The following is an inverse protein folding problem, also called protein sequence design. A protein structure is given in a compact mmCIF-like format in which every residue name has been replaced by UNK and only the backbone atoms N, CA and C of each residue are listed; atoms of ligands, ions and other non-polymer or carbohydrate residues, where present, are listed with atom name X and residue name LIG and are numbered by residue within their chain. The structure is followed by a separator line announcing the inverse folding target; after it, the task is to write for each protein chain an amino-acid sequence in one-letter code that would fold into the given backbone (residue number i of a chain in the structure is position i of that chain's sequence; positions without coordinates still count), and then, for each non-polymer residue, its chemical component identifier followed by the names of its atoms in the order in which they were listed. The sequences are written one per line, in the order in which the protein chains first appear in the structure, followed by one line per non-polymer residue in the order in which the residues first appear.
data_IF_404308536040
#
_entry.id   IF_404308536040
#
_cell.length_a   1.000
_cell.length_b   1.000
_cell.length_c   1.000
_cell.angle_alpha   90.00
_cell.angle_beta   90.00
_cell.angle_gamma   90.00
#
_symmetry.space_group_name_H-M   'P 1'
#
loop_
_entity.id
_entity.type
_entity.pdbx_description
1 polymer ?
#
# COMPACT_ATOMS: atom_id res chain seq x y z
N UNK A 1 -16.28 -7.99 -31.80
CA UNK A 1 -15.08 -7.01 -32.09
C UNK A 1 -14.71 -6.88 -30.76
N UNK A 2 -13.13 -6.97 -31.63
CA UNK A 2 -11.45 -6.98 -30.31
C UNK A 2 -11.40 -5.54 -29.82
N UNK A 3 -12.11 -5.42 -28.99
CA UNK A 3 -11.65 -3.86 -28.20
C UNK A 3 -9.83 -3.73 -28.02
N UNK A 4 -9.55 -2.56 -27.82
CA UNK A 4 -8.31 -1.94 -27.77
C UNK A 4 -8.17 -2.83 -26.38
N UNK A 5 -7.15 -3.56 -26.27
CA UNK A 5 -6.61 -3.87 -25.04
C UNK A 5 -5.52 -2.26 -24.12
N UNK A 6 -5.83 -2.10 -23.37
CA UNK A 6 -4.37 -1.49 -22.07
C UNK A 6 -4.54 -2.35 -20.68
N UNK A 7 -3.34 -2.56 -20.37
CA UNK A 7 -2.96 -2.87 -18.83
C UNK A 7 -3.27 -1.59 -18.03
N UNK A 8 -3.83 -1.81 -16.89
CA UNK A 8 -4.34 -0.98 -16.16
C UNK A 8 -2.80 -1.18 -15.14
N UNK A 9 -1.65 -1.83 -15.01
CA UNK A 9 -0.87 -2.09 -14.20
C UNK A 9 0.23 -3.51 -14.62
N UNK A 10 1.14 -4.01 -13.81
CA UNK A 10 0.91 -3.69 -12.08
C UNK A 10 1.93 -2.40 -11.90
N UNK A 11 2.42 -1.95 -12.26
CA UNK A 11 3.49 -0.91 -12.02
C UNK A 11 3.31 0.48 -13.20
N UNK A 12 2.71 0.33 -14.29
CA UNK A 12 2.19 1.33 -15.25
C UNK A 12 1.21 1.04 -16.14
N UNK A 13 0.34 1.95 -16.28
CA UNK A 13 -0.57 2.24 -17.85
C UNK A 13 0.28 1.61 -19.13
N UNK A 14 -0.27 0.66 -19.70
CA UNK A 14 0.11 0.12 -21.21
C UNK A 14 -0.97 0.22 -22.29
N UNK A 15 -0.83 0.48 -23.52
CA UNK A 15 -2.09 0.10 -24.22
C UNK A 15 -0.73 0.36 -25.71
N UNK A 16 -1.73 0.26 -26.89
CA UNK A 16 -1.16 0.38 -28.08
C UNK A 16 -0.16 1.82 -28.39
N UNK A 17 -0.56 2.83 -27.56
CA UNK A 17 -0.59 4.52 -27.83
C UNK A 17 0.82 4.47 -26.37
N UNK A 18 1.90 4.78 -26.69
CA UNK A 18 2.59 5.63 -25.66
C UNK A 18 1.97 6.33 -24.65
N UNK A 19 2.41 5.86 -23.36
CA UNK A 19 1.93 6.66 -22.41
C UNK A 19 2.90 7.28 -21.94
N UNK A 20 3.00 8.63 -21.29
CA UNK A 20 4.05 9.29 -20.15
C UNK A 20 4.20 7.91 -18.73
N UNK A 21 5.66 8.40 -19.01
CA UNK A 21 6.01 6.70 -18.31
C UNK A 21 5.80 7.52 -16.66
N UNK A 22 6.23 8.38 -16.42
CA UNK A 22 5.80 9.32 -15.24
C UNK A 22 4.01 9.32 -14.69
N UNK A 23 3.57 9.59 -15.65
CA UNK A 23 1.42 9.61 -15.48
C UNK A 23 1.15 8.49 -15.54
N UNK A 24 1.96 7.66 -16.24
CA UNK A 24 1.32 5.94 -15.98
C UNK A 24 1.45 5.24 -14.78
N UNK A 25 3.32 5.32 -14.41
CA UNK A 25 3.61 5.49 -12.69
C UNK A 25 2.70 5.37 -11.63
N UNK A 26 2.28 7.03 -11.57
CA UNK A 26 1.91 7.91 -10.66
C UNK A 26 0.21 7.35 -10.83
N UNK A 27 -0.14 6.90 -11.60
CA UNK A 27 -1.91 6.51 -11.89
C UNK A 27 -1.71 5.25 -10.95
N UNK A 28 -1.12 4.03 -11.27
CA UNK A 28 -0.94 2.97 -10.23
C UNK A 28 -0.63 2.92 -8.97
N UNK A 29 0.42 3.99 -8.06
CA UNK A 29 1.00 4.68 -7.28
C UNK A 29 -0.34 5.18 -6.27
N UNK A 30 -0.58 6.08 -6.82
CA UNK A 30 -1.49 6.84 -6.37
C UNK A 30 -2.86 6.28 -6.22
N UNK A 31 -3.02 4.89 -6.59
CA UNK A 31 -4.59 4.71 -7.42
C UNK A 31 -5.67 4.50 -6.05
N UNK A 32 -5.43 4.88 -4.90
CA UNK A 32 -5.96 4.55 -3.62
C UNK A 32 -6.13 6.19 -3.45
N UNK A 33 -5.61 6.69 -3.94
CA UNK A 33 -5.57 8.50 -3.32
C UNK A 33 -7.07 8.97 -4.08
N UNK A 34 -7.26 10.65 -4.00
CA UNK A 34 -7.52 11.40 -4.48
C UNK A 34 -6.62 12.40 -4.89
N UNK A 35 -5.92 12.47 -4.57
CA UNK A 35 -4.37 13.24 -5.49
C UNK A 35 -2.95 13.05 -5.48
N UNK A 36 -2.60 12.34 -6.52
CA UNK A 36 -1.43 11.92 -7.15
C UNK A 36 -0.30 14.03 -6.73
N UNK A 37 0.93 13.51 -6.70
CA UNK A 37 2.31 14.09 -7.45
C UNK A 37 2.64 13.97 -8.05
N UNK A 38 2.54 14.74 -8.94
CA UNK A 38 3.24 14.54 -10.68
C UNK A 38 3.97 15.40 -10.73
N UNK A 39 5.32 15.22 -10.73
CA UNK A 39 6.71 16.62 -11.25
C UNK A 39 5.94 17.64 -10.42
N UNK A 40 6.33 17.21 -9.15
CA UNK A 40 5.87 18.66 -7.83
C UNK A 40 4.07 19.26 -8.26
N UNK A 41 3.29 18.84 -8.75
CA UNK A 41 2.09 19.24 -8.62
C UNK A 41 1.06 18.52 -8.14
N UNK A 42 0.65 18.72 -7.56
CA UNK A 42 -1.14 17.74 -7.22
C UNK A 42 -1.45 17.76 -8.17
N UNK A 43 -2.42 16.42 -9.01
CA UNK A 43 -2.74 16.28 -9.48
C UNK A 43 -4.07 15.09 -8.92
N UNK A 44 -5.55 15.40 -9.57
CA UNK A 44 -6.75 14.21 -8.90
C UNK A 44 -6.10 13.19 -9.94
N UNK A 45 -6.36 12.13 -8.90
CA UNK A 45 -6.37 10.72 -9.29
C UNK A 45 -7.17 10.25 -10.43
N UNK A 46 -8.67 10.89 -10.63
CA UNK A 46 -9.34 10.30 -11.11
C UNK A 46 -9.22 11.41 -12.54
N UNK A 47 -8.87 12.24 -12.86
CA UNK A 47 -8.36 13.37 -13.81
C UNK A 47 -7.03 12.47 -14.64
N UNK A 48 -6.04 11.88 -13.89
CA UNK A 48 -4.72 11.12 -14.33
C UNK A 48 -5.31 10.07 -14.94
N UNK A 49 -6.08 9.30 -14.16
CA UNK A 49 -6.72 7.82 -14.68
C UNK A 49 -7.36 7.94 -16.07
N UNK A 50 -8.08 9.05 -16.07
CA UNK A 50 -9.02 9.13 -17.60
C UNK A 50 -7.91 9.73 -18.78
N UNK A 51 -6.47 10.87 -18.59
CA UNK A 51 -5.97 11.24 -19.25
C UNK A 51 -4.87 10.13 -19.54
N UNK A 52 -4.65 8.79 -18.57
CA UNK A 52 -3.53 7.87 -19.28
C UNK A 52 -4.00 6.63 -19.79
N UNK A 53 -5.54 6.72 -19.64
CA UNK A 53 -6.11 5.56 -20.70
C UNK A 53 -6.90 5.68 -21.69
N UNK A 54 -7.38 7.36 -21.54
CA UNK A 54 -7.28 8.52 -23.17
C UNK A 54 -6.12 8.00 -24.61
N UNK A 55 -4.90 8.08 -23.42
CA UNK A 55 -3.28 8.09 -24.08
C UNK A 55 -3.16 6.90 -24.48
N UNK A 56 -3.66 5.89 -23.47
CA UNK A 56 -2.99 4.39 -23.69
C UNK A 56 -3.86 3.59 -25.20
N UNK A 57 -4.91 4.14 -25.06
CA UNK A 57 -6.13 3.35 -26.22
C UNK A 57 -6.34 4.24 -27.14
N UNK A 58 -5.47 5.54 -27.57
CA UNK A 58 -6.03 6.48 -28.35
C UNK A 58 -7.28 6.85 -28.77
N UNK A 59 -7.16 7.38 -29.43
CA UNK A 59 -8.77 8.68 -29.86
C UNK A 59 -9.89 7.56 -30.34
N UNK A 60 -11.02 7.78 -29.48
CA UNK A 60 -12.76 7.15 -29.58
C UNK A 60 -12.74 5.71 -29.59
N UNK A 61 -11.53 4.59 -29.27
CA UNK A 61 -11.63 3.27 -29.67
C UNK A 61 -13.27 2.73 -29.32
N UNK A 62 -13.69 1.66 -30.00
CA UNK A 62 -15.18 1.45 -29.75
C UNK A 62 -15.03 0.81 -29.03
N UNK A 63 -14.44 -0.35 -28.35
CA UNK A 63 -14.57 -1.46 -27.20
C UNK A 63 -12.95 -0.60 -26.53
N UNK A 64 -12.84 -1.08 -25.21
CA UNK A 64 -11.61 -1.52 -24.45
C UNK A 64 -11.55 -2.48 -23.51
N UNK A 65 -10.53 -3.27 -23.98
CA UNK A 65 -10.11 -4.24 -22.66
C UNK A 65 -9.58 -4.23 -21.67
N UNK A 66 -9.95 -3.50 -20.65
CA UNK A 66 -9.58 -3.07 -19.58
C UNK A 66 -8.34 -4.30 -18.57
N UNK A 67 -7.38 -4.31 -19.08
CA UNK A 67 -6.68 -5.59 -18.00
C UNK A 67 -6.33 -5.07 -16.46
N UNK A 68 -6.66 -5.54 -15.48
CA UNK A 68 -6.48 -5.84 -13.98
C UNK A 68 -5.76 -6.62 -13.55
N UNK A 69 -4.88 -6.45 -12.78
CA UNK A 69 -3.91 -7.10 -11.92
C UNK A 69 -5.26 -7.93 -11.18
N UNK A 70 -4.82 -9.45 -10.70
CA UNK A 70 -5.59 -10.32 -9.80
C UNK A 70 -6.01 -10.06 -8.54
N UNK A 71 -4.83 -9.45 -8.09
CA UNK A 71 -4.89 -8.66 -6.71
C UNK A 71 -5.54 -7.89 -6.07
N UNK A 72 -5.75 -6.83 -7.43
CA UNK A 72 -6.66 -5.70 -7.04
C UNK A 72 -7.74 -5.62 -6.57
N UNK A 73 -7.96 -5.09 -5.39
CA UNK A 73 -9.60 -5.08 -4.93
C UNK A 73 -10.40 -4.32 -5.82
N UNK A 74 -12.04 -4.63 -5.66
CA UNK A 74 -13.05 -4.08 -6.47
C UNK A 74 -13.08 -2.69 -6.50
N UNK A 75 -12.74 -1.80 -5.74
CA UNK A 75 -12.51 -0.78 -5.42
C UNK A 75 -11.60 0.39 -6.76
N UNK A 76 -10.40 -0.46 -6.33
CA UNK A 76 -9.38 -0.17 -7.46
C UNK A 76 -9.81 -0.26 -8.90
N UNK A 77 -10.50 -1.48 -9.32
CA UNK A 77 -10.97 -1.66 -10.77
C UNK A 77 -11.87 -1.11 -11.04
N UNK A 78 -12.82 -0.36 -10.54
CA UNK A 78 -14.28 0.17 -10.45
C UNK A 78 -13.83 1.48 -10.41
N UNK A 79 -12.74 2.60 -9.98
CA UNK A 79 -12.12 3.56 -10.47
C UNK A 79 -11.62 3.13 -11.46
N UNK A 80 -11.05 2.38 -12.15
CA UNK A 80 -10.27 2.45 -13.27
C UNK A 80 -11.28 1.95 -14.76
N UNK A 81 -12.59 1.37 -14.52
CA UNK A 81 -13.28 1.06 -15.02
C UNK A 81 -14.47 2.33 -15.09
N UNK A 82 -14.66 3.16 -14.19
CA UNK A 82 -15.24 4.48 -14.32
C UNK A 82 -14.47 5.41 -15.26
N UNK A 83 -13.63 5.36 -14.63
CA UNK A 83 -12.43 6.16 -15.99
C UNK A 83 -12.02 5.72 -17.32
N UNK A 84 -12.24 4.40 -17.69
CA UNK A 84 -12.26 3.86 -18.89
C UNK A 84 -13.45 4.03 -20.06
N UNK A 85 -14.63 4.21 -19.20
CA UNK A 85 -15.58 4.60 -19.60
C UNK A 85 -16.55 6.12 -20.04
N UNK A 86 -15.47 6.83 -20.05
CA UNK A 86 -14.90 8.20 -20.42
C UNK A 86 -14.06 8.12 -21.87
N UNK A 87 -13.44 6.97 -21.93
CA UNK A 87 -12.59 7.14 -23.37
C UNK A 87 -13.08 5.99 -24.31
N UNK A 88 -14.61 5.20 -24.10
CA UNK A 88 -15.08 4.22 -24.61
C UNK A 88 -16.35 3.54 -24.32
N UNK A 89 -17.37 3.77 -25.63
CA UNK A 89 -18.82 3.25 -24.54
C UNK A 89 -18.93 1.52 -24.97
N UNK A 90 -17.86 0.92 -24.96
CA UNK A 90 -17.78 -0.68 -24.32
C UNK A 90 -16.25 -1.10 -23.62
N UNK A 91 -16.46 -1.47 -22.45
CA UNK A 91 -15.44 -1.70 -21.67
C UNK A 91 -15.38 -2.85 -21.11
N UNK A 92 -14.54 -3.79 -21.35
CA UNK A 92 -14.79 -5.30 -20.93
C UNK A 92 -13.45 -5.30 -19.89
N UNK A 93 -14.17 -5.96 -18.34
CA UNK A 93 -12.85 -5.91 -17.17
C UNK A 93 -12.46 -7.28 -17.15
N UNK A 94 -11.02 -7.63 -17.66
CA UNK A 94 -10.47 -8.68 -17.50
C UNK A 94 -9.17 -8.65 -16.54
N UNK A 95 -8.80 -9.86 -15.50
CA UNK A 95 -8.02 -10.09 -14.64
C UNK A 95 -6.89 -10.74 -15.37
N UNK A 96 -5.67 -9.83 -15.11
CA UNK A 96 -4.33 -10.10 -15.69
C UNK A 96 -4.16 -11.84 -15.45
N UNK A 97 -4.05 -12.33 -14.68
CA UNK A 97 -3.89 -14.00 -14.70
C UNK A 97 -4.68 -14.88 -15.01
N UNK A 98 -6.19 -14.86 -14.93
CA UNK A 98 -7.02 -15.07 -15.80
C UNK A 98 -6.90 -14.91 -17.43
N UNK A 99 -6.81 -14.03 -17.74
CA UNK A 99 -5.90 -14.15 -19.27
C UNK A 99 -5.01 -14.92 -19.71
N UNK A 100 -3.59 -14.64 -18.65
CA UNK A 100 -2.51 -15.43 -19.10
C UNK A 100 -3.03 -17.09 -18.73
N UNK A 101 -3.66 -17.50 -17.65
CA UNK A 101 -4.23 -19.04 -17.66
C UNK A 101 -4.74 -19.47 -18.91
N UNK A 102 -5.50 -18.63 -19.29
CA UNK A 102 -6.46 -19.19 -20.56
C UNK A 102 -5.02 -19.33 -21.86
N UNK A 103 -4.53 -18.22 -22.25
CA UNK A 103 -3.90 -18.26 -23.13
C UNK A 103 -2.37 -19.26 -22.71
N UNK A 104 -2.34 -19.65 -22.02
CA UNK A 104 -1.03 -20.72 -21.41
C UNK A 104 -1.65 -22.37 -21.58
N UNK A 105 -3.55 -21.69 -21.78
CA UNK A 105 -3.78 -23.70 -21.20
C UNK A 105 -3.78 -24.19 -20.28
N UNK A 106 -3.75 -23.36 -19.05
CA UNK A 106 -3.26 -24.17 -17.84
C UNK A 106 -4.11 -23.56 -16.79
N UNK A 107 -4.77 -24.31 -16.12
CA UNK A 107 -5.76 -24.26 -15.03
C UNK A 107 -4.68 -24.57 -13.79
N UNK A 108 -3.31 -24.57 -13.68
CA UNK A 108 -2.87 -24.66 -12.66
C UNK A 108 -2.72 -23.06 -12.18
N UNK A 109 -1.53 -22.96 -11.23
CA UNK A 109 -1.55 -21.51 -10.01
C UNK A 109 -0.90 -20.29 -11.56
N UNK A 110 -1.01 -19.42 -11.35
CA UNK A 110 -0.30 -17.90 -12.15
C UNK A 110 0.27 -17.12 -10.85
N UNK A 111 1.82 -16.92 -11.26
CA UNK A 111 2.29 -15.94 -10.27
C UNK A 111 2.09 -14.82 -10.84
N UNK A 112 1.83 -13.71 -10.69
CA UNK A 112 2.08 -12.36 -10.63
C UNK A 112 2.97 -11.66 -10.17
N UNK A 113 3.94 -11.07 -10.82
CA UNK A 113 5.44 -10.20 -9.96
C UNK A 113 4.89 -8.69 -10.20
N UNK A 114 4.63 -7.82 -8.85
CA UNK A 114 4.69 -6.65 -8.75
C UNK A 114 5.49 -5.88 -8.24
N UNK A 115 5.97 -4.35 -8.27
CA UNK A 115 6.74 -3.80 -7.35
C UNK A 115 7.19 -4.67 -5.82
N UNK A 116 5.67 -4.18 -5.42
CA UNK A 116 5.92 -4.71 -3.88
C UNK A 116 5.89 -6.21 -3.85
N UNK A 117 5.29 -7.01 -4.55
CA UNK A 117 4.86 -8.39 -4.04
C UNK A 117 4.84 -9.19 -4.88
N UNK A 118 4.46 -10.18 -4.65
CA UNK A 118 4.30 -11.45 -5.78
C UNK A 118 2.94 -12.14 -5.34
N UNK A 119 1.89 -12.24 -5.93
CA UNK A 119 0.40 -12.44 -6.16
C UNK A 119 0.66 -14.18 -6.98
N UNK A 120 0.44 -14.83 -6.14
CA UNK A 120 -0.02 -16.74 -6.50
C UNK A 120 -1.38 -16.66 -6.46
N UNK A 121 -1.57 -16.66 -7.27
CA UNK A 121 -3.61 -16.95 -8.06
C UNK A 121 -3.47 -18.34 -8.25
N UNK A 122 -4.69 -19.23 -7.67
CA UNK A 122 -5.26 -20.59 -8.02
C UNK A 122 -6.88 -20.37 -7.44
N UNK A 123 -7.10 -21.18 -8.45
CA UNK A 123 -8.47 -21.51 -7.93
C UNK A 123 -9.37 -20.23 -6.83
N UNK A 124 -9.91 -19.05 -7.68
CA UNK A 124 -9.96 -18.11 -6.90
C UNK A 124 -9.33 -17.39 -5.85
N UNK A 125 -8.69 -17.75 -5.34
CA UNK A 125 -7.74 -17.22 -3.95
C UNK A 125 -7.07 -17.08 -4.80
N UNK A 126 -5.92 -15.67 -3.84
CA UNK A 126 -5.06 -14.60 -4.39
C UNK A 126 -4.02 -14.69 -3.21
N UNK A 127 -2.82 -15.37 -2.62
CA UNK A 127 -2.15 -14.95 -1.57
C UNK A 127 -0.85 -14.20 -2.09
N UNK A 128 -0.49 -13.23 -1.20
CA UNK A 128 0.36 -11.98 -1.41
C UNK A 128 1.75 -12.64 -0.51
N UNK A 129 2.82 -12.05 -1.24
CA UNK A 129 4.71 -12.37 -0.92
C UNK A 129 4.84 -11.28 -1.10
N UNK A 130 5.13 -10.61 0.34
CA UNK A 130 6.19 -9.41 -0.06
C UNK A 130 7.42 -9.34 -0.66
N UNK A 131 7.66 -8.62 -1.73
CA UNK A 131 8.82 -8.31 -2.01
C UNK A 131 9.98 -7.96 -1.27
N UNK A 132 11.27 -8.60 -1.42
CA UNK A 132 13.08 -7.98 -0.86
C UNK A 132 13.57 -8.66 -1.59
N UNK A 133 14.90 -7.26 -1.09
CA UNK A 133 16.32 -7.67 -1.62
C UNK A 133 16.35 -9.35 -1.90
N UNK A 134 15.98 -10.13 -0.29
CA UNK A 134 16.02 -11.57 -0.15
C UNK A 134 15.48 -12.25 -1.30
N UNK A 135 16.04 -12.51 -2.81
CA UNK A 135 15.60 -13.10 -3.76
C UNK A 135 15.33 -14.04 -3.39
N UNK A 136 16.04 -14.82 -2.89
CA UNK A 136 15.80 -16.27 -2.25
C UNK A 136 15.31 -16.74 -1.22
N UNK A 137 14.43 -15.98 -0.68
CA UNK A 137 13.77 -15.85 0.67
C UNK A 137 12.45 -15.62 0.00
N UNK A 138 12.07 -14.96 -1.06
CA UNK A 138 10.69 -14.34 -1.90
C UNK A 138 11.08 -15.61 -2.31
N UNK A 139 11.77 -16.12 -3.32
CA UNK A 139 11.29 -17.54 -4.32
C UNK A 139 10.96 -18.68 -3.17
N UNK A 140 11.55 -19.06 -1.96
CA UNK A 140 11.20 -19.94 -1.30
C UNK A 140 10.16 -19.70 -0.34
N UNK A 141 9.28 -18.51 0.02
CA UNK A 141 8.00 -18.46 0.34
C UNK A 141 6.91 -18.47 -1.04
N UNK A 142 7.10 -17.86 -1.72
CA UNK A 142 6.50 -18.36 -3.16
C UNK A 142 6.55 -19.50 -3.44
N UNK A 143 7.59 -20.27 -3.55
CA UNK A 143 7.31 -22.12 -3.65
C UNK A 143 6.29 -22.61 -2.43
N UNK A 144 7.07 -22.12 -1.28
CA UNK A 144 5.91 -22.93 -0.05
C UNK A 144 4.28 -22.18 -0.43
N UNK A 145 4.42 -21.07 -0.55
CA UNK A 145 2.73 -21.08 -1.04
C UNK A 145 1.77 -21.80 -2.02
N UNK A 146 2.83 -22.12 -3.67
CA UNK A 146 2.59 -22.98 -4.45
C UNK A 146 2.42 -23.81 -4.37
N UNK A 147 3.20 -24.66 -3.12
CA UNK A 147 3.09 -25.88 -2.57
C UNK A 147 2.27 -26.77 -1.71
N UNK A 148 1.78 -25.34 -1.07
CA UNK A 148 0.22 -25.29 0.20
C UNK A 148 -0.81 -25.40 -0.30
N UNK A 149 -0.98 -25.26 -1.70
CA UNK A 149 -2.35 -25.06 -2.66
C UNK A 149 -2.65 -26.27 -2.01
N UNK A 150 -4.34 -26.16 -2.11
CA UNK A 150 -5.06 -26.89 -1.52
C UNK A 150 -5.26 -28.44 -2.89
N UNK A 151 -4.93 -27.78 -4.07
CA UNK A 151 -4.72 -29.03 -5.23
C UNK A 151 -3.36 -28.43 -5.80
N UNK A 152 -2.39 -29.27 -5.14
CA UNK A 152 -0.63 -28.73 -5.59
C UNK A 152 -0.99 -28.94 -7.29
N UNK A 153 -0.16 -27.49 -7.75
CA UNK A 153 -0.19 -27.23 -9.65
C UNK A 153 0.95 -28.21 -10.04
N UNK A 154 0.61 -28.66 -11.09
CA UNK A 154 1.71 -29.64 -12.26
C UNK A 154 2.31 -28.88 -12.97
N UNK A 155 1.82 -27.53 -12.95
CA UNK A 155 2.19 -26.31 -13.93
C UNK A 155 2.01 -25.41 -13.00
N UNK A 156 3.20 -24.17 -13.19
CA UNK A 156 2.90 -22.56 -12.94
C UNK A 156 3.36 -21.53 -14.28
N UNK A 157 2.27 -20.67 -14.20
CA UNK A 157 2.83 -19.88 -14.84
C UNK A 157 3.21 -18.58 -14.07
N UNK A 158 4.45 -17.73 -14.43
CA UNK A 158 5.18 -16.48 -14.27
C UNK A 158 4.84 -15.88 -14.90
N UNK A 159 4.22 -14.78 -14.41
CA UNK A 159 4.08 -13.64 -14.73
C UNK A 159 5.18 -12.51 -14.38
N UNK A 160 5.80 -11.62 -15.40
CA UNK A 160 7.43 -10.82 -15.13
C UNK A 160 7.10 -10.07 -16.17
N UNK A 161 6.14 -9.02 -16.00
CA UNK A 161 5.92 -8.00 -16.39
C UNK A 161 7.33 -6.87 -16.80
N UNK A 162 7.89 -6.68 -18.08
CA UNK A 162 9.19 -5.89 -18.09
C UNK A 162 9.27 -4.83 -17.14
N UNK A 163 8.18 -4.18 -17.49
CA UNK A 163 7.91 -2.52 -16.70
C UNK A 163 8.15 -2.70 -15.05
N UNK A 164 8.43 -3.76 -14.09
CA UNK A 164 8.50 -3.89 -12.81
C UNK A 164 10.04 -4.16 -12.54
N UNK A 165 10.92 -3.63 -12.04
CA UNK A 165 12.26 -3.77 -11.84
C UNK A 165 12.89 -5.15 -11.01
N UNK A 166 13.75 -5.63 -11.66
CA UNK A 166 14.15 -7.00 -10.98
C UNK A 166 12.82 -8.43 -11.13
N UNK A 167 11.72 -8.04 -12.28
CA UNK A 167 11.17 -9.10 -12.29
C UNK A 167 11.44 -10.58 -13.10
N UNK A 168 12.27 -10.02 -14.08
CA UNK A 168 13.14 -10.66 -14.95
C UNK A 168 14.00 -11.76 -14.24
N UNK A 169 14.62 -11.58 -13.05
CA UNK A 169 15.32 -12.28 -12.39
C UNK A 169 14.90 -12.75 -11.14
N UNK A 170 13.86 -12.35 -10.48
CA UNK A 170 12.89 -12.93 -9.71
C UNK A 170 12.37 -14.24 -10.13
N UNK A 171 11.50 -14.10 -11.55
CA UNK A 171 10.94 -15.04 -12.36
C UNK A 171 12.16 -16.26 -12.87
N UNK A 172 13.50 -16.22 -12.86
CA UNK A 172 14.85 -17.09 -13.08
C UNK A 172 14.53 -17.62 -12.09
N UNK A 173 15.09 -17.07 -11.00
CA UNK A 173 15.40 -17.91 -9.72
C UNK A 173 14.00 -18.88 -9.00
N UNK A 174 12.59 -18.38 -9.20
CA UNK A 174 11.51 -18.57 -9.17
C UNK A 174 11.20 -20.27 -9.83
N UNK A 175 11.21 -20.17 -11.27
CA UNK A 175 11.42 -21.19 -12.14
C UNK A 175 12.69 -22.31 -11.80
N UNK A 176 13.51 -21.48 -11.65
CA UNK A 176 14.12 -22.97 -10.85
C UNK A 176 14.02 -23.40 -9.85
N UNK A 177 13.79 -23.07 -8.60
CA UNK A 177 13.24 -22.79 -7.48
C UNK A 177 12.09 -24.62 -7.10
N UNK A 178 10.99 -24.10 -8.67
CA UNK A 178 9.57 -24.64 -9.31
C UNK A 178 10.24 -26.22 -9.58
N UNK A 179 11.00 -25.42 -10.67
CA UNK A 179 11.41 -27.11 -11.21
C UNK A 179 12.00 -28.31 -10.69
N UNK A 180 13.18 -27.39 -9.73
CA UNK A 180 13.57 -28.79 -8.46
C UNK A 180 12.15 -29.94 -8.15
N UNK A 181 11.20 -28.65 -7.83
CA UNK A 181 10.47 -29.39 -7.12
C UNK A 181 9.20 -30.08 -7.92
N UNK A 182 9.97 -30.47 -9.18
CA UNK A 182 9.08 -31.12 -10.44
C UNK A 182 7.90 -30.49 -10.64
N UNK A 183 7.74 -28.94 -10.51
CA UNK A 183 6.37 -28.16 -11.02
C UNK A 183 6.89 -27.95 -12.78
N UNK A 184 6.48 -27.82 -13.53
CA UNK A 184 6.34 -27.51 -14.70
C UNK A 184 6.34 -25.78 -14.63
N UNK A 185 7.12 -25.31 -15.37
CA UNK A 185 6.73 -23.74 -15.40
C UNK A 185 6.97 -23.61 -16.63
N UNK A 186 5.85 -22.30 -16.87
CA UNK A 186 6.30 -21.10 -18.26
C UNK A 186 6.18 -20.02 -17.68
N UNK A 187 7.25 -18.94 -18.24
CA UNK A 187 7.32 -17.66 -17.67
C UNK A 187 6.63 -17.16 -18.95
N UNK A 188 5.32 -16.03 -18.83
CA UNK A 188 5.03 -15.21 -19.78
C UNK A 188 5.55 -14.32 -20.52
N UNK A 189 5.15 -14.56 -21.87
CA UNK A 189 6.17 -13.44 -22.66
C UNK A 189 5.60 -11.89 -22.52
N UNK A 190 6.06 -10.69 -22.86
CA UNK A 190 5.16 -9.71 -22.44
C UNK A 190 4.12 -8.96 -23.23
N UNK A 191 3.78 -9.37 -24.20
CA UNK A 191 2.92 -9.07 -24.85
C UNK A 191 0.94 -10.12 -24.64
N UNK A 192 1.61 -10.94 -24.05
CA UNK A 192 0.57 -12.21 -24.16
C UNK A 192 -0.69 -11.84 -23.61
N UNK A 193 -1.22 -11.14 -22.31
CA UNK A 193 -2.26 -9.92 -22.77
C UNK A 193 -2.43 -9.04 -23.73
N UNK A 194 -1.86 -8.55 -24.61
CA UNK A 194 -2.37 -7.41 -25.72
C UNK A 194 -3.30 -8.26 -26.17
N UNK A 195 -2.74 -9.70 -26.60
CA UNK A 195 -3.68 -10.87 -27.81
C UNK A 195 -5.57 -10.89 -27.16
N UNK A 196 -6.32 -10.95 -28.05
CA UNK A 196 -7.97 -11.64 -27.64
C UNK A 196 -7.45 -12.88 -26.98
N UNK A 197 -8.37 -13.08 -25.94
CA UNK A 197 -8.82 -14.49 -25.93
C UNK A 197 -9.29 -15.35 -26.84
N UNK A 198 -8.89 -16.70 -26.97
CA UNK A 198 -9.20 -17.41 -27.84
C UNK A 198 -10.70 -17.40 -28.22
N UNK A 199 -11.41 -16.95 -29.57
CA UNK A 199 -12.59 -17.27 -29.58
C UNK A 199 -13.27 -18.44 -29.11
N UNK A 200 -14.12 -19.30 -28.10
CA UNK A 200 -14.39 -20.66 -27.77
C UNK A 200 -15.08 -20.83 -29.05
N UNK A 201 -14.78 -22.10 -29.94
CA UNK A 201 -16.02 -22.63 -30.57
C UNK A 201 -16.87 -22.94 -29.98
N UNK A 202 -18.29 -22.35 -30.37
CA UNK A 202 -19.58 -22.33 -29.83
C UNK A 202 -20.33 -23.58 -29.85
N UNK A 203 -19.69 -24.35 -28.90
CA UNK A 203 -20.61 -25.52 -27.89
C UNK A 203 -20.97 -24.79 -26.79
N UNK A 204 -22.52 -24.58 -27.15
CA UNK A 204 -23.88 -24.32 -26.42
C UNK A 204 -23.59 -24.78 -24.78
N UNK A 205 -22.72 -23.96 -24.21
CA UNK A 205 -22.64 -24.04 -22.60
C UNK A 205 -23.30 -22.48 -21.80
N UNK A 206 -24.20 -23.37 -21.18
CA UNK A 206 -24.83 -22.34 -19.95
C UNK A 206 -23.65 -21.48 -18.87
N UNK A 207 -24.08 -20.29 -19.34
CA UNK A 207 -23.67 -18.93 -18.61
C UNK A 207 -22.96 -19.27 -17.23
N UNK A 208 -21.54 -19.09 -17.26
CA UNK A 208 -20.83 -19.10 -15.80
C UNK A 208 -20.10 -17.31 -15.83
N UNK A 209 -20.69 -17.30 -14.50
CA UNK A 209 -20.58 -15.90 -13.92
C UNK A 209 -18.81 -15.33 -14.44
N UNK A 210 -19.36 -14.12 -15.83
CA UNK A 210 -18.36 -13.27 -15.40
C UNK A 210 -19.23 -12.22 -14.64
N UNK A 211 -18.22 -11.64 -13.61
CA UNK A 211 -18.78 -10.12 -13.07
C UNK A 211 -19.08 -8.77 -14.14
N UNK A 212 -20.40 -9.42 -14.47
CA UNK A 212 -20.98 -7.88 -15.63
C UNK A 212 -21.34 -7.10 -14.64
N UNK A 213 -20.47 -5.46 -14.62
CA UNK A 213 -20.84 -4.46 -13.72
C UNK A 213 -22.25 -3.75 -14.81
N UNK A 214 -23.26 -4.69 -14.41
CA UNK A 214 -24.91 -3.77 -15.24
C UNK A 214 -25.37 -2.55 -14.33
N UNK A 215 -25.67 -1.43 -14.85
CA UNK A 215 -25.84 -0.09 -14.97
C UNK A 215 -27.74 -0.52 -14.33
N UNK A 216 -27.95 -0.43 -13.51
CA UNK A 216 -29.08 0.30 -12.83
C UNK A 216 -29.32 1.44 -12.72
N UNK A 217 -29.87 2.21 -14.20
CA UNK A 217 -29.80 3.37 -14.11
C UNK A 217 -31.32 3.97 -13.61
N UNK A 218 -30.90 4.77 -12.12
CA UNK A 218 -32.32 5.73 -11.72
C UNK A 218 -31.89 7.05 -12.11
N UNK A 219 -32.76 7.75 -13.25
CA UNK A 219 -33.27 8.75 -12.93
C UNK A 219 -33.36 9.59 -12.09
N UNK A 220 -33.12 10.85 -11.33
CA UNK A 220 -33.99 11.82 -10.73
C UNK A 220 -32.80 13.16 -10.99
N UNK A 221 -33.63 14.35 -11.03
CA UNK A 221 -32.92 15.35 -11.81
C UNK A 221 -32.30 16.44 -11.22
N UNK A 222 -31.42 16.81 -11.59
CA UNK A 222 -30.10 18.21 -11.42
C UNK A 222 -31.28 19.03 -10.39
N UNK A 223 -30.76 19.96 -9.40
CA UNK A 223 -30.33 21.02 -8.85
C UNK A 223 -29.39 21.36 -8.51
N UNK A 224 -28.48 22.58 -9.30
CA UNK A 224 -29.21 23.73 -9.20
C UNK A 224 -28.36 24.63 -8.03
N UNK A 225 -27.04 24.79 -8.09
CA UNK A 225 -26.24 25.47 -6.80
C UNK A 225 -24.97 26.08 -7.50
N UNK A 226 -24.89 27.25 -8.50
CA UNK A 226 -24.10 28.14 -8.53
C UNK A 226 -23.65 28.90 -7.40
N UNK A 227 -22.11 29.20 -6.62
CA UNK A 227 -21.76 29.97 -5.98
C UNK A 227 -20.31 30.14 -6.71
N UNK A 228 -20.05 31.33 -7.77
CA UNK A 228 -18.40 31.70 -7.97
C UNK A 228 -18.05 32.30 -6.49
N UNK A 229 -16.86 32.81 -6.87
CA UNK A 229 -15.69 33.60 -5.63
C UNK A 229 -15.06 33.18 -4.53
N UNK A 230 -13.60 33.44 -3.91
CA UNK A 230 -13.03 35.01 -5.13
C UNK A 230 -11.75 34.54 -4.63
N UNK A 231 -10.72 34.80 -5.46
CA UNK A 231 -9.10 35.65 -4.81
C UNK A 231 -9.35 36.34 -3.63
N UNK A 232 -8.39 36.12 -2.71
CA UNK A 232 -7.87 37.39 -2.30
C UNK A 232 -6.21 36.90 -1.43
N UNK A 233 -5.47 38.08 -1.70
CA UNK A 233 -4.03 37.64 -1.19
C UNK A 233 -4.27 38.70 0.29
N UNK A 234 -2.90 37.82 0.66
CA UNK A 234 -2.92 39.26 1.94
C UNK A 234 -1.22 38.82 2.13
N UNK A 235 -0.24 39.39 1.73
CA UNK A 235 1.13 39.32 2.44
C UNK A 235 1.12 39.95 3.21
N UNK A 236 1.87 39.57 4.39
CA UNK A 236 2.16 40.79 5.25
C UNK A 236 3.62 40.34 5.80
N UNK A 237 4.99 41.11 5.42
CA UNK A 237 5.89 41.10 6.13
C UNK A 237 6.20 41.93 7.00
N UNK A 238 7.00 41.79 8.29
CA UNK A 238 7.75 42.65 8.93
C UNK A 238 7.89 42.15 10.18
N UNK A 239 8.94 42.12 11.18
CA UNK A 239 10.12 42.61 11.05
C UNK A 239 11.16 42.29 12.68
N UNK A 240 12.30 41.44 13.26
CA UNK A 240 13.13 41.70 14.08
C UNK A 240 12.33 41.93 15.28
N UNK A 241 13.03 40.79 16.12
CA UNK A 241 13.33 40.98 17.60
C UNK A 241 14.50 40.49 18.00
N UNK A 242 15.71 40.84 18.89
CA UNK A 242 16.85 40.46 18.65
C UNK A 242 16.89 39.99 20.30
N UNK A 243 17.61 39.02 20.72
CA UNK A 243 17.86 38.79 22.34
C UNK A 243 17.18 38.25 23.57
N UNK A 244 17.97 38.01 24.63
CA UNK A 244 18.83 37.60 24.89
C UNK A 244 19.54 36.18 25.32
N UNK A 245 20.41 35.22 25.37
CA UNK A 245 21.02 34.49 25.91
C UNK A 245 21.15 34.20 27.51
N UNK A 246 20.54 33.36 28.03
CA UNK A 246 20.69 33.14 29.52
C UNK A 246 21.45 32.05 29.69
N UNK A 247 22.40 31.82 30.37
CA UNK A 247 23.77 30.72 30.57
C UNK A 247 23.11 30.71 32.23
N UNK A 248 22.82 29.34 32.57
CA UNK A 248 23.65 28.92 33.99
C UNK A 248 22.27 28.20 34.63
N UNK A 249 22.42 27.02 35.62
CA UNK A 249 24.05 26.60 36.11
C UNK A 249 23.82 24.68 35.82
N UNK A 250 24.90 24.42 35.44
CA UNK A 250 25.22 23.06 35.51
C UNK A 250 24.79 22.41 36.92
N UNK A 251 24.02 20.97 36.44
CA UNK A 251 23.54 20.11 37.50
C UNK A 251 23.89 18.92 36.84
N UNK A 252 25.39 18.21 37.31
CA UNK A 252 26.21 17.04 37.74
C UNK A 252 25.80 16.33 37.00
N UNK A 253 26.79 15.94 35.68
CA UNK A 253 27.13 14.28 34.96
C UNK A 253 25.98 13.10 35.81
N UNK A 254 25.05 12.83 35.56
CA UNK A 254 25.13 11.28 35.22
C UNK A 254 25.49 10.69 33.77
N UNK A 255 26.57 10.29 33.76
CA UNK A 255 27.51 10.11 32.29
C UNK A 255 26.74 9.06 31.79
N UNK A 256 25.32 8.47 31.17
CA UNK A 256 25.40 7.18 30.48
C UNK A 256 25.65 7.65 28.57
N UNK A 257 26.59 7.06 28.40
CA UNK A 257 27.05 6.99 26.91
C UNK A 257 25.76 6.67 26.33
N UNK A 258 26.06 6.99 24.68
CA UNK A 258 25.00 6.85 23.74
C UNK A 258 23.48 7.71 23.41
N UNK A 259 23.79 9.10 23.96
CA UNK A 259 22.40 9.67 23.05
C UNK A 259 22.65 9.99 21.29
N UNK A 260 22.30 9.00 20.57
CA UNK A 260 21.88 9.19 19.00
C UNK A 260 21.49 10.89 18.93
N UNK A 261 21.83 10.98 17.78
CA UNK A 261 21.81 12.30 17.25
C UNK A 261 19.90 12.26 16.59
N UNK A 262 19.59 13.01 16.86
CA UNK A 262 17.76 13.06 16.89
C UNK A 262 17.37 14.58 16.01
N UNK A 263 16.63 14.52 14.88
CA UNK A 263 15.90 15.26 14.09
C UNK A 263 14.35 15.18 14.19
N UNK A 264 13.72 16.54 13.93
CA UNK A 264 12.35 16.70 14.06
C UNK A 264 11.95 16.26 12.10
N UNK A 265 11.09 15.53 12.41
CA UNK A 265 10.70 14.42 11.24
C UNK A 265 8.81 15.44 11.29
N UNK A 266 9.36 15.96 10.43
CA UNK A 266 6.82 16.29 9.60
C UNK A 266 7.06 15.51 8.29
N UNK A 267 5.73 15.23 8.94
CA UNK A 267 5.67 13.97 7.85
C UNK A 267 3.79 14.56 7.70
N UNK A 268 3.25 14.96 6.50
CA UNK A 268 1.82 15.46 6.52
C UNK A 268 1.49 16.31 7.80
N UNK A 269 0.50 15.96 8.74
CA UNK A 269 -0.22 16.70 10.21
C UNK A 269 0.60 17.35 10.71
N UNK A 270 1.95 16.22 11.35
CA UNK A 270 2.76 15.97 12.40
C UNK A 270 3.94 15.88 12.66
N UNK A 271 4.80 15.94 13.55
CA UNK A 271 5.88 16.47 13.72
C UNK A 271 6.58 15.44 14.93
N UNK A 272 7.55 14.58 14.75
CA UNK A 272 8.41 13.40 15.60
C UNK A 272 9.35 13.68 15.65
N UNK A 273 10.22 13.24 16.67
CA UNK A 273 11.49 13.73 16.84
C UNK A 273 11.82 12.33 16.99
N UNK A 274 13.03 12.28 15.95
CA UNK A 274 13.22 10.35 15.55
C UNK A 274 14.77 10.87 15.53
N UNK A 275 15.77 9.08 15.40
CA UNK A 275 17.21 9.42 14.86
C UNK A 275 17.03 9.45 13.84
N UNK A 276 18.94 10.44 13.30
CA UNK A 276 18.92 11.06 12.75
C UNK A 276 19.70 9.91 11.72
N UNK A 277 19.73 8.70 12.56
CA UNK A 277 20.29 7.81 11.31
C UNK A 277 19.24 6.75 10.87
N UNK A 278 18.40 7.05 11.29
CA UNK A 278 17.09 5.94 10.86
C UNK A 278 16.60 6.22 9.81
N UNK A 279 16.93 6.21 8.63
CA UNK A 279 15.66 6.97 7.71
C UNK A 279 14.81 6.60 7.47
N UNK A 280 13.67 7.23 7.43
CA UNK A 280 12.52 7.67 6.77
C UNK A 280 12.26 6.62 5.73
N UNK A 281 11.34 5.37 5.62
CA UNK A 281 10.32 5.05 4.41
C UNK A 281 9.04 4.99 3.89
N UNK A 282 8.41 5.09 3.36
CA UNK A 282 6.99 5.11 3.34
C UNK A 282 6.39 4.25 2.59
N UNK A 283 5.61 3.37 3.57
CA UNK A 283 5.44 2.12 3.60
C UNK A 283 3.43 1.79 3.19
N UNK A 284 3.43 2.04 2.29
CA UNK A 284 1.66 2.48 1.77
C UNK A 284 1.30 1.02 1.33
N UNK A 285 2.20 -0.19 1.61
CA UNK A 285 1.22 -1.29 1.10
C UNK A 285 1.74 -2.59 1.97
N UNK A 286 0.96 -3.31 1.83
CA UNK A 286 1.21 -4.86 2.98
C UNK A 286 -0.02 -4.76 3.95
N UNK A 287 0.14 -5.95 5.23
CA UNK A 287 -0.97 -5.99 6.12
C UNK A 287 -0.46 -4.45 7.09
N UNK A 288 -1.58 -3.73 7.57
CA UNK A 288 -2.34 -2.67 8.35
C UNK A 288 -2.33 -1.08 7.57
N UNK A 289 -2.05 -0.29 8.40
CA UNK A 289 -2.32 0.55 7.81
C UNK A 289 -1.23 1.61 7.30
N UNK A 290 -1.40 2.28 6.10
CA UNK A 290 0.07 2.76 5.98
C UNK A 290 0.43 3.73 6.60
N UNK A 291 2.11 3.69 6.73
CA UNK A 291 2.68 4.30 8.13
C UNK A 291 4.53 4.68 7.28
N UNK A 292 4.98 5.74 8.19
CA UNK A 292 5.98 5.71 7.95
C UNK A 292 7.02 4.83 8.88
N UNK A 293 7.95 4.22 8.22
CA UNK A 293 8.95 3.24 8.98
C UNK A 293 10.09 3.59 9.10
N UNK A 294 10.96 4.15 10.10
CA UNK A 294 12.17 3.89 10.36
C UNK A 294 12.65 2.96 10.81
N UNK A 295 14.37 2.57 10.25
CA UNK A 295 14.69 1.39 10.38
C UNK A 295 16.08 1.48 11.31
N UNK A 296 16.26 1.00 11.98
CA UNK A 296 17.67 0.99 12.71
C UNK A 296 18.70 0.59 11.41
N UNK A 297 19.75 1.56 11.08
CA UNK A 297 20.68 1.05 10.31
C UNK A 297 21.69 -0.16 10.94
N UNK A 298 21.84 -0.59 12.26
CA UNK A 298 22.56 -1.46 13.04
C UNK A 298 21.84 -2.94 13.13
N UNK A 299 20.41 -2.60 13.08
CA UNK A 299 19.90 -3.91 14.07
C UNK A 299 18.38 -3.53 12.72
N UNK A 300 17.75 -4.45 11.90
CA UNK A 300 16.66 -4.28 11.36
C UNK A 300 15.72 -4.78 12.00
N UNK A 301 15.66 -5.60 12.89
CA UNK A 301 14.37 -5.78 13.70
C UNK A 301 14.12 -4.82 14.58
N UNK A 302 15.02 -3.56 15.03
CA UNK A 302 14.36 -2.70 15.58
C UNK A 302 14.29 -1.49 14.44
N UNK A 303 12.75 -1.04 15.05
CA UNK A 303 11.68 -0.19 14.11
C UNK A 303 10.56 0.87 14.44
N UNK A 304 11.03 2.23 14.08
CA UNK A 304 9.63 2.87 14.72
C UNK A 304 8.59 2.98 13.19
N UNK A 305 7.44 2.82 13.98
CA UNK A 305 6.23 3.01 12.97
C UNK A 305 5.61 4.34 13.12
N UNK A 306 5.22 4.76 12.16
CA UNK A 306 4.38 5.85 12.71
C UNK A 306 3.20 6.35 11.66
N UNK A 307 2.02 6.09 11.86
CA UNK A 307 0.97 6.78 11.49
C UNK A 307 0.34 7.77 12.44
N UNK A 308 -0.84 8.39 11.22
CA UNK A 308 -1.42 9.36 11.54
C UNK A 308 -2.99 9.08 10.51
N UNK A 309 -4.00 9.70 11.08
CA UNK A 309 -5.53 10.31 10.55
C UNK A 309 -5.97 10.80 11.11
N UNK A 310 -7.03 12.01 10.92
CA UNK A 310 -7.95 12.89 10.98
C UNK A 310 -9.27 12.28 12.14
N UNK A 311 -9.30 12.86 12.83
CA UNK A 311 -10.38 12.99 13.77
C UNK A 311 -11.69 13.87 13.70
N UNK A 312 -13.15 13.68 13.88
CA UNK A 312 -13.56 14.77 13.75
C UNK A 312 -13.49 16.21 14.85
N UNK A 313 -13.65 17.38 14.86
CA UNK A 313 -13.64 18.18 15.83
C UNK A 313 -14.16 17.43 16.99
N UNK A 314 -13.57 17.67 18.40
CA UNK A 314 -13.91 17.50 19.50
C UNK A 314 -13.91 16.44 20.14
N UNK A 315 -13.25 15.61 19.33
CA UNK A 315 -12.94 13.15 19.51
C UNK A 315 -12.17 13.72 20.42
N UNK A 316 -12.46 12.63 21.64
CA UNK A 316 -12.19 12.35 22.87
C UNK A 316 -10.91 11.34 23.02
N UNK A 317 -10.47 11.43 24.06
CA UNK A 317 -9.66 10.25 24.43
C UNK A 317 -10.02 8.66 24.50
N UNK A 318 -11.47 8.93 25.50
CA UNK A 318 -12.01 7.56 25.83
C UNK A 318 -12.99 7.62 24.37
N UNK A 319 -13.83 8.29 23.35
CA UNK A 319 -14.44 7.84 22.28
C UNK A 319 -12.67 7.00 21.25
N UNK A 320 -11.68 7.68 21.16
CA UNK A 320 -10.60 6.94 20.61
C UNK A 320 -10.01 5.45 21.12
N UNK A 321 -10.33 5.33 22.06
CA UNK A 321 -9.81 4.11 22.76
C UNK A 321 -11.15 2.81 22.80
N UNK A 322 -12.46 3.53 23.24
CA UNK A 322 -13.26 2.93 22.71
C UNK A 322 -13.75 1.88 21.07
N UNK A 323 -13.09 3.19 19.98
CA UNK A 323 -13.07 2.84 18.75
C UNK A 323 -12.27 1.85 18.60
N UNK A 324 -11.31 1.96 19.14
CA UNK A 324 -9.70 1.50 18.74
C UNK A 324 -10.13 -0.04 19.54
N UNK A 325 -10.34 -0.34 20.81
CA UNK A 325 -11.05 -1.43 21.27
C UNK A 325 -11.99 -2.64 20.44
N UNK A 326 -13.01 -1.57 19.89
CA UNK A 326 -14.10 -1.43 18.96
C UNK A 326 -13.21 -2.87 17.33
N UNK A 327 -11.98 -2.08 17.18
CA UNK A 327 -11.58 -2.33 15.66
C UNK A 327 -10.81 -3.56 16.09
N UNK A 328 -9.72 -3.64 17.64
CA UNK A 328 -9.03 -4.56 17.48
C UNK A 328 -9.80 -6.33 17.68
N UNK A 329 -11.06 -6.18 18.53
CA UNK A 329 -11.66 -7.28 18.69
C UNK A 329 -12.27 -7.94 17.70
N UNK A 330 -12.12 -6.75 16.16
CA UNK A 330 -12.89 -7.54 14.89
C UNK A 330 -11.69 -8.49 14.10
N UNK A 331 -10.36 -8.34 15.22
CA UNK A 331 -9.43 -9.22 14.46
C UNK A 331 -9.33 -10.54 14.93
N UNK A 332 -8.24 -11.45 14.35
CA UNK A 332 -7.90 -12.66 14.61
C UNK A 332 -7.66 -12.78 15.88
N UNK A 333 -7.87 -13.54 17.08
CA UNK A 333 -7.28 -13.73 18.03
C UNK A 333 -6.09 -13.81 18.43
N UNK A 334 -4.99 -13.23 19.56
CA UNK A 334 -3.61 -13.64 19.73
C UNK A 334 -3.03 -12.17 18.76
N UNK A 335 -3.22 -11.81 17.95
CA UNK A 335 -2.65 -11.14 16.83
C UNK A 335 -2.57 -9.82 17.56
N UNK A 336 -3.49 -9.37 18.71
CA UNK A 336 -3.82 -7.72 19.04
C UNK A 336 -3.46 -8.52 20.90
N UNK A 337 -3.01 -7.85 21.54
CA UNK A 337 -3.02 -8.39 23.06
C UNK A 337 -2.44 -6.93 23.98
N UNK A 338 -2.24 -7.39 25.06
CA UNK A 338 -2.01 -6.18 26.44
C UNK A 338 -3.24 -4.56 26.02
N UNK A 339 -4.17 -4.65 25.71
CA UNK A 339 -4.79 -3.54 25.11
C UNK A 339 -4.77 -2.25 26.63
N UNK A 340 -4.25 -1.29 26.81
CA UNK A 340 -4.78 -0.29 28.01
C UNK A 340 -5.15 1.00 27.37
N UNK A 341 -6.53 1.09 27.59
CA UNK A 341 -6.94 2.12 27.25
C UNK A 341 -6.49 3.79 27.90
N UNK A 342 -5.98 3.30 29.27
CA UNK A 342 -5.53 4.53 29.82
C UNK A 342 -4.33 4.41 30.07
N UNK A 343 -3.35 3.90 29.11
CA UNK A 343 -1.74 3.95 29.59
C UNK A 343 -0.88 5.61 29.44
N UNK A 344 0.11 5.61 30.07
CA UNK A 344 0.95 6.56 30.03
C UNK A 344 2.11 6.24 29.28
N UNK A 345 2.93 7.58 28.42
CA UNK A 345 3.88 7.11 28.02
C UNK A 345 4.54 8.57 27.60
N UNK A 346 5.96 8.79 27.64
CA UNK A 346 6.35 9.94 27.16
C UNK A 346 5.94 11.52 27.67
N UNK A 347 5.24 11.15 28.78
CA UNK A 347 4.43 11.95 30.10
C UNK A 347 3.53 12.39 29.29
N UNK A 348 2.62 11.32 28.78
CA UNK A 348 1.67 11.65 27.67
C UNK A 348 -0.13 10.36 28.31
N UNK A 349 -0.88 10.80 27.83
CA UNK A 349 -2.16 10.26 28.39
C UNK A 349 -1.98 9.71 26.91
N UNK A 350 -2.17 8.03 26.60
CA UNK A 350 -2.18 7.52 25.60
C UNK A 350 -3.11 6.27 25.93
N UNK A 351 -3.42 5.07 24.70
CA UNK A 351 -3.98 4.16 24.46
C UNK A 351 -3.00 3.20 24.05
N UNK A 352 -2.53 2.40 24.07
CA UNK A 352 -1.39 0.96 24.27
C UNK A 352 -1.97 -0.14 23.94
N UNK A 353 -1.45 -1.31 23.18
CA UNK A 353 -1.43 -2.38 22.58
C UNK A 353 -0.22 -3.21 21.96
N UNK A 354 -0.07 -4.19 22.28
CA UNK A 354 0.91 -5.05 21.55
C UNK A 354 0.13 -5.55 20.41
N UNK A 355 0.71 -6.21 19.11
CA UNK A 355 0.77 -6.55 18.04
C UNK A 355 1.60 -7.68 17.72
N UNK A 356 1.54 -8.70 17.55
CA UNK A 356 2.04 -10.01 17.49
C UNK A 356 1.82 -10.70 16.27
N UNK A 357 3.08 -10.58 15.53
CA UNK A 357 2.56 -11.10 13.66
C UNK A 357 3.87 -12.13 13.73
N UNK A 358 3.83 -13.28 13.00
CA UNK A 358 5.20 -13.86 12.59
C UNK A 358 6.10 -13.34 12.25
N UNK A 359 7.25 -13.31 13.44
CA UNK A 359 8.48 -12.53 13.23
C UNK A 359 8.31 -11.09 14.01
N UNK A 360 7.39 -10.76 14.20
CA UNK A 360 7.26 -9.21 14.57
C UNK A 360 6.24 -8.84 15.72
N UNK A 361 7.19 -8.40 16.86
CA UNK A 361 6.34 -7.88 17.72
C UNK A 361 6.45 -6.05 18.23
N UNK A 362 5.50 -4.97 18.04
CA UNK A 362 5.55 -4.17 18.17
C UNK A 362 4.28 -3.14 19.14
N UNK A 363 5.00 -2.88 20.09
CA UNK A 363 4.16 -2.22 20.66
C UNK A 363 3.62 -0.78 20.35
N UNK A 364 2.54 -0.49 20.52
CA UNK A 364 1.64 0.55 19.79
C UNK A 364 1.06 1.67 21.10
N UNK A 365 1.85 2.42 20.51
CA UNK A 365 0.93 3.84 21.70
C UNK A 365 0.24 4.76 20.04
N UNK A 366 -0.61 4.86 21.11
CA UNK A 366 -1.71 5.90 20.25
C UNK A 366 -2.31 7.05 21.08
N UNK A 367 -2.23 8.25 20.82
CA UNK A 367 -2.10 9.40 21.10
C UNK A 367 -3.06 10.83 20.39
N UNK A 368 -3.85 11.28 20.71
CA UNK A 368 -4.64 12.64 20.28
C UNK A 368 -3.67 13.66 20.59
N UNK A 369 -3.81 14.99 19.64
CA UNK A 369 -3.06 15.65 19.36
C UNK A 369 -4.05 17.09 18.48
N UNK A 370 -4.71 17.63 19.15
CA UNK A 370 -6.10 18.51 18.32
C UNK A 370 -6.55 17.83 17.68
N UNK A 371 -6.78 17.58 16.10
CA UNK A 371 -7.47 16.74 15.28
C UNK A 371 -6.75 15.37 14.87
N UNK A 372 -5.82 15.00 15.14
CA UNK A 372 -4.74 14.12 14.53
C UNK A 372 -4.70 13.25 15.62
N UNK A 373 -4.76 12.22 15.17
CA UNK A 373 -4.62 11.01 15.76
C UNK A 373 -3.62 10.13 15.29
N UNK A 374 -2.60 10.29 16.54
CA UNK A 374 -1.18 9.55 15.73
C UNK A 374 -0.84 8.61 16.95
N UNK A 375 -0.33 7.08 15.50
CA UNK A 375 -0.19 6.38 16.42
C UNK A 375 1.28 5.91 16.20
N UNK A 376 1.97 5.49 16.99
CA UNK A 376 3.79 5.44 17.09
C UNK A 376 4.02 3.45 17.54
N UNK A 377 4.21 2.88 16.60
CA UNK A 377 4.43 1.39 16.73
C UNK A 377 6.07 1.54 17.16
N UNK A 378 6.84 0.67 18.22
CA UNK A 378 8.13 0.69 18.48
C UNK A 378 8.10 -0.61 18.31
N UNK A 379 9.20 -1.51 17.32
CA UNK A 379 8.99 -2.89 17.03
C UNK A 379 10.41 -3.27 17.48
N UNK A 380 10.45 -3.98 18.13
CA UNK A 380 11.74 -5.20 19.31
C UNK A 380 12.47 -6.11 18.31
N UNK A 381 13.36 -6.49 18.46
CA UNK A 381 13.82 -7.67 18.59
C UNK A 381 13.27 -8.64 19.41
N UNK A 382 12.88 -9.86 19.00
CA UNK A 382 11.91 -10.51 19.79
C UNK A 382 12.36 -10.62 21.50
N UNK A 383 11.37 -10.99 22.68
CA UNK A 383 11.94 -10.66 23.97
C UNK A 383 12.45 -11.68 24.39
N UNK A 384 13.78 -10.97 25.16
CA UNK A 384 14.30 -12.21 26.00
C UNK A 384 13.64 -12.31 26.94
N UNK A 385 13.21 -13.78 27.57
CA UNK A 385 11.87 -14.66 28.43
C UNK A 385 11.52 -13.66 29.13
N UNK A 386 9.95 -13.95 29.27
CA UNK A 386 8.69 -13.63 30.27
C UNK A 386 9.45 -13.40 31.57
N UNK A 387 9.34 -12.00 32.16
CA UNK A 387 9.61 -11.94 33.71
C UNK A 387 10.06 -10.72 34.28
N UNK A 388 10.77 -9.62 32.96
CA UNK A 388 11.25 -8.27 33.92
C UNK A 388 10.42 -7.08 32.92
N UNK A 389 10.02 -5.91 33.39
CA UNK A 389 9.63 -4.35 33.11
C UNK A 389 9.89 -4.37 31.54
N UNK A 390 9.45 -4.41 30.66
CA UNK A 390 9.37 -3.89 28.94
C UNK A 390 10.47 -2.41 29.45
N UNK A 391 11.28 -2.45 29.87
CA UNK A 391 11.90 -1.29 30.01
C UNK A 391 11.77 -0.47 28.16
N UNK A 392 10.82 0.52 28.92
CA UNK A 392 10.63 1.39 27.48
C UNK A 392 12.11 1.99 26.69
N UNK A 393 11.86 2.29 25.72
CA UNK A 393 12.60 1.84 24.61
C UNK A 393 12.59 3.91 24.73
N UNK A 394 14.50 4.13 25.37
CA UNK A 394 14.34 5.75 24.99
C UNK A 394 14.10 6.50 23.82
N UNK A 395 14.22 5.69 22.81
CA UNK A 395 14.19 6.18 21.23
C UNK A 395 12.25 6.14 20.99
N UNK A 396 11.45 5.27 21.50
CA UNK A 396 9.90 5.27 21.85
C UNK A 396 9.39 5.99 22.21
N UNK A 397 9.70 6.18 23.74
CA UNK A 397 9.85 7.13 24.74
C UNK A 397 9.55 8.73 24.02
N UNK A 398 10.34 8.77 23.36
CA UNK A 398 10.80 10.53 22.79
C UNK A 398 9.99 10.82 21.70
N UNK A 399 10.52 9.47 20.62
CA UNK A 399 9.04 10.26 19.77
C UNK A 399 7.42 10.08 20.28
N UNK A 400 6.94 9.52 21.14
CA UNK A 400 5.70 9.89 21.77
C UNK A 400 5.74 10.86 22.69
N UNK A 401 6.76 11.28 23.51
CA UNK A 401 6.72 12.64 23.93
C UNK A 401 6.68 13.63 23.00
N UNK A 402 7.36 13.65 22.03
CA UNK A 402 7.54 14.82 20.55
C UNK A 402 6.55 14.97 20.29
N UNK A 403 5.77 13.88 20.05
CA UNK A 403 4.59 13.92 18.81
C UNK A 403 3.82 15.14 18.21
N UNK A 404 3.61 15.85 17.66
CA UNK A 404 2.45 17.00 17.87
C UNK A 404 2.09 16.93 16.81
N UNK A 405 0.64 17.52 16.61
CA UNK A 405 0.15 18.53 14.90
C UNK A 405 0.81 19.78 14.86
N UNK A 406 1.45 19.65 13.40
CA UNK A 406 1.91 20.42 12.92
C UNK A 406 0.97 21.75 12.55
N UNK A 407 -0.35 21.85 12.19
CA UNK A 407 -1.45 22.05 11.90
C UNK A 407 -2.18 22.89 12.38
#
# INVERSE_FOLDING_TARGET
MTGVAVAAGPAMVLGPHPVDPELGAAAVEFIDDELALVAGKPRSVTGLWRQVLHAAAGADPPAVRLICPRWWSRDRVQRVFDAARTVAELVEVHRRAELLAERAGTTGAVVEIAPEHVAVCAAGTVELVARSDDVDGVCSVVCATVTTLPVRPAAVLVDAPAEVPGAAVLAGFLADQLRRRRIAVTVAEPDWWRQPPAEPERKTRAPGKTDRFGARRRRRPAAGGVVAGAVLAALTLTLMGVWPSSAGPERTETTMPDSMPTTLLVEGRIGVVVPVSWPPQRVTGGPGSARLQLVSPENPRRALHITQSVVPAGHTHRQMADALAAALRDQRDGVFTAFDPADQRGDRAVVSYREVRAGHHIEWVVLLDREVRIAIGCQYPLPRDSGTDAVSDPICEQAVRSAHAVV
#
